data_IF_904431294452
#
_entry.id   IF_904431294452
#
_cell.length_a   1.000
_cell.length_b   1.000
_cell.length_c   1.000
_cell.angle_alpha   90.00
_cell.angle_beta   90.00
_cell.angle_gamma   90.00
#
_symmetry.space_group_name_H-M   'P 1'
#
loop_
_entity.id
_entity.type
_entity.pdbx_description
1 polymer ?
#
# COMPACT_ATOMS: atom_id res chain seq x y z
N UNK A 1 -25.81 -19.66 -36.92
CA UNK A 1 -24.88 -20.25 -38.30
C UNK A 1 -24.47 -18.84 -38.94
N UNK A 2 -22.80 -19.59 -39.53
CA UNK A 2 -21.90 -18.06 -40.06
C UNK A 2 -21.31 -17.30 -39.41
N UNK A 3 -19.90 -17.94 -38.77
CA UNK A 3 -18.56 -18.51 -39.28
C UNK A 3 -18.30 -17.87 -40.49
N UNK A 4 -17.27 -16.91 -40.15
CA UNK A 4 -15.78 -16.83 -40.67
C UNK A 4 -15.16 -15.40 -40.20
N UNK A 5 -14.03 -15.43 -39.82
CA UNK A 5 -13.04 -16.87 -40.62
C UNK A 5 -11.36 -16.46 -41.43
N UNK A 6 -10.56 -16.58 -40.83
CA UNK A 6 -9.23 -16.61 -41.81
C UNK A 6 -8.46 -15.41 -42.49
N UNK A 7 -6.99 -15.64 -43.11
CA UNK A 7 -5.86 -15.47 -41.86
C UNK A 7 -4.69 -14.85 -43.00
N UNK A 8 -3.39 -14.90 -42.36
CA UNK A 8 -2.05 -15.12 -43.15
C UNK A 8 -0.97 -14.00 -42.17
N UNK A 9 0.41 -14.67 -41.78
CA UNK A 9 1.04 -15.74 -42.03
C UNK A 9 2.63 -15.89 -41.62
N UNK A 10 3.30 -16.86 -41.76
CA UNK A 10 4.42 -16.62 -41.67
C UNK A 10 5.73 -16.21 -42.15
N UNK A 11 6.83 -15.60 -41.76
CA UNK A 11 8.07 -16.13 -42.29
C UNK A 11 9.18 -16.07 -41.92
N UNK A 12 10.41 -16.97 -41.43
CA UNK A 12 11.85 -16.63 -41.40
C UNK A 12 12.87 -15.82 -40.48
N UNK A 13 13.81 -15.97 -39.86
CA UNK A 13 14.68 -17.24 -39.74
C UNK A 13 16.03 -16.26 -40.49
N UNK A 14 17.29 -16.73 -39.41
CA UNK A 14 18.30 -16.28 -39.52
C UNK A 14 19.15 -16.49 -38.73
N UNK A 15 19.94 -17.78 -38.57
CA UNK A 15 21.11 -18.44 -38.10
C UNK A 15 22.57 -17.85 -38.59
N UNK A 16 23.76 -17.41 -37.64
CA UNK A 16 24.69 -16.94 -38.11
C UNK A 16 25.65 -17.18 -37.52
N UNK A 17 26.81 -18.02 -37.70
CA UNK A 17 27.69 -18.86 -37.23
C UNK A 17 29.03 -18.43 -37.17
N UNK A 18 29.95 -18.87 -35.80
CA UNK A 18 31.65 -18.84 -36.25
C UNK A 18 32.26 -17.63 -36.02
N UNK A 19 33.14 -17.88 -35.58
CA UNK A 19 34.89 -17.65 -35.45
C UNK A 19 35.45 -18.09 -34.28
N UNK A 20 36.21 -19.17 -34.11
CA UNK A 20 37.78 -19.65 -34.57
C UNK A 20 38.54 -19.22 -34.05
N UNK A 21 39.48 -20.19 -33.54
CA UNK A 21 41.02 -20.00 -33.42
C UNK A 21 41.71 -19.11 -32.09
N UNK A 22 43.05 -19.52 -31.64
CA UNK A 22 43.83 -20.23 -31.88
C UNK A 22 44.54 -20.89 -29.75
N UNK A 23 45.94 -21.59 -30.43
CA UNK A 23 46.16 -22.54 -29.09
C UNK A 23 47.42 -22.21 -28.40
N UNK A 24 47.75 -23.35 -27.48
CA UNK A 24 49.38 -23.43 -27.37
C UNK A 24 49.77 -25.02 -26.73
N UNK A 25 50.75 -25.79 -27.17
CA UNK A 25 51.66 -26.86 -26.25
C UNK A 25 51.49 -27.53 -25.38
N UNK A 26 51.64 -28.96 -25.50
CA UNK A 26 52.39 -29.83 -25.61
C UNK A 26 53.46 -29.80 -24.04
N UNK A 27 53.93 -30.92 -24.10
CA UNK A 27 55.09 -31.43 -23.62
C UNK A 27 54.63 -32.76 -22.85
N UNK A 28 54.93 -34.20 -22.98
CA UNK A 28 55.79 -35.32 -23.44
C UNK A 28 56.75 -36.09 -22.32
N UNK A 29 56.22 -36.98 -22.11
CA UNK A 29 56.73 -38.40 -21.47
C UNK A 29 58.10 -38.70 -21.33
N UNK A 30 58.84 -39.42 -20.41
CA UNK A 30 58.93 -40.80 -20.22
C UNK A 30 58.63 -41.85 -19.04
N UNK A 31 58.06 -42.79 -18.60
CA UNK A 31 58.05 -44.51 -19.53
C UNK A 31 59.16 -44.98 -18.27
N UNK A 32 58.86 -45.83 -17.59
CA UNK A 32 59.37 -47.21 -16.78
C UNK A 32 58.33 -48.17 -15.88
N UNK A 33 58.41 -49.23 -16.23
CA UNK A 33 58.37 -50.52 -16.30
C UNK A 33 58.71 -51.35 -15.36
N UNK A 34 58.05 -51.90 -15.05
CA UNK A 34 58.05 -53.42 -13.86
C UNK A 34 58.71 -54.26 -13.14
N UNK A 35 58.22 -54.88 -11.61
CA UNK A 35 58.03 -55.66 -11.35
C UNK A 35 57.67 -56.05 -9.87
N UNK A 36 56.69 -56.96 -9.71
CA UNK A 36 56.93 -58.29 -9.08
C UNK A 36 56.28 -58.09 -7.41
N UNK A 37 54.93 -59.06 -7.39
CA UNK A 37 54.68 -59.20 -5.89
C UNK A 37 55.62 -60.32 -5.52
N UNK A 38 55.43 -60.45 -4.23
CA UNK A 38 54.61 -61.05 -3.70
C UNK A 38 53.39 -61.53 -2.38
N UNK A 39 52.64 -62.31 -2.18
CA UNK A 39 51.55 -62.43 -1.33
C UNK A 39 51.58 -62.56 -0.15
N UNK A 40 50.94 -62.02 0.91
CA UNK A 40 50.36 -62.85 2.48
C UNK A 40 49.53 -61.97 3.37
N UNK A 41 48.06 -62.53 3.20
CA UNK A 41 47.00 -62.79 3.94
C UNK A 41 46.36 -61.85 4.53
N UNK A 42 44.72 -62.00 4.74
CA UNK A 42 43.82 -61.06 5.40
C UNK A 42 43.42 -61.20 6.78
N UNK A 43 43.30 -59.78 7.18
CA UNK A 43 42.41 -59.54 8.72
C UNK A 43 41.93 -58.26 8.77
N UNK A 44 40.33 -58.41 8.11
CA UNK A 44 39.56 -57.77 8.88
C UNK A 44 40.16 -55.76 9.29
N UNK A 45 39.45 -55.05 8.78
CA UNK A 45 39.03 -53.66 9.15
C UNK A 45 38.05 -53.01 8.26
N UNK A 46 36.74 -53.02 8.13
CA UNK A 46 36.27 -51.96 7.12
C UNK A 46 35.70 -51.15 7.74
N UNK A 47 36.50 -49.91 7.77
CA UNK A 47 36.13 -48.55 8.12
C UNK A 47 36.09 -47.75 6.47
N UNK A 48 35.05 -48.07 6.06
CA UNK A 48 34.70 -47.46 4.55
C UNK A 48 33.64 -45.94 5.09
N UNK A 49 34.99 -44.90 5.08
CA UNK A 49 33.94 -43.65 4.83
C UNK A 49 33.46 -43.60 3.93
N UNK A 50 31.84 -43.13 4.55
CA UNK A 50 30.87 -42.74 3.99
C UNK A 50 31.09 -41.25 3.27
N UNK A 51 31.39 -41.59 1.75
CA UNK A 51 31.30 -40.73 0.96
C UNK A 51 30.01 -39.42 0.86
N UNK A 52 30.42 -38.28 1.25
CA UNK A 52 29.86 -37.52 1.57
C UNK A 52 28.51 -37.25 0.42
N UNK A 53 27.44 -37.64 -0.02
CA UNK A 53 26.99 -37.37 -1.40
C UNK A 53 26.73 -35.63 -0.94
N UNK A 54 27.15 -35.16 -1.95
CA UNK A 54 26.55 -33.30 -1.69
C UNK A 54 25.99 -33.17 -2.82
N UNK A 55 24.59 -33.69 -2.66
CA UNK A 55 23.10 -33.50 -3.46
C UNK A 55 23.33 -31.92 -2.64
N UNK A 56 23.35 -31.06 -3.78
CA UNK A 56 22.70 -29.76 -3.47
C UNK A 56 21.34 -29.24 -2.33
N UNK A 57 21.42 -29.54 -1.09
CA UNK A 57 20.39 -29.76 -0.39
C UNK A 57 19.09 -29.00 -0.30
N UNK A 58 19.00 -27.89 -1.46
CA UNK A 58 17.67 -26.53 -1.15
C UNK A 58 17.52 -26.35 -2.10
N UNK A 59 17.06 -27.43 -3.23
CA UNK A 59 15.95 -26.66 -4.47
C UNK A 59 15.01 -26.35 -3.59
N UNK A 60 14.76 -24.66 -3.66
CA UNK A 60 13.61 -23.62 -3.78
C UNK A 60 12.51 -24.03 -4.24
N UNK A 61 11.67 -24.76 -4.54
CA UNK A 61 11.13 -25.29 -5.38
C UNK A 61 9.92 -24.39 -5.68
N UNK A 62 9.58 -23.39 -5.06
CA UNK A 62 8.85 -22.31 -4.95
C UNK A 62 9.15 -21.02 -5.09
N UNK A 63 8.95 -19.79 -6.18
CA UNK A 63 9.69 -18.98 -6.17
C UNK A 63 8.92 -17.61 -5.90
N UNK A 64 7.29 -18.03 -5.99
CA UNK A 64 6.39 -16.84 -6.20
C UNK A 64 5.71 -17.11 -4.94
N UNK A 65 5.65 -17.61 -3.60
CA UNK A 65 4.90 -17.91 -2.61
C UNK A 65 4.42 -16.21 -1.57
N UNK A 66 3.31 -15.96 -1.13
CA UNK A 66 3.09 -15.06 -0.24
C UNK A 66 2.75 -16.26 0.88
N UNK A 67 3.34 -15.69 2.39
CA UNK A 67 3.23 -16.84 3.92
C UNK A 67 2.07 -16.03 4.41
N UNK A 68 1.11 -16.60 5.04
CA UNK A 68 0.22 -16.24 5.62
C UNK A 68 0.85 -16.80 7.00
N UNK A 69 1.11 -16.26 8.49
CA UNK A 69 1.33 -16.36 9.39
C UNK A 69 0.39 -16.23 10.74
N UNK A 70 0.11 -17.32 11.73
CA UNK A 70 -1.03 -17.58 12.69
C UNK A 70 -0.44 -17.91 13.89
N UNK A 71 0.05 -17.22 14.93
CA UNK A 71 0.65 -18.11 16.28
C UNK A 71 -0.96 -18.29 17.10
N UNK A 72 -0.94 -19.54 17.01
CA UNK A 72 -1.84 -19.72 18.07
C UNK A 72 -1.40 -21.02 18.88
N UNK A 73 -1.39 -21.26 20.66
CA UNK A 73 -1.09 -21.79 21.14
C UNK A 73 0.30 -21.70 21.77
N UNK A 74 0.70 -20.88 21.70
CA UNK A 74 2.70 -21.21 22.02
C UNK A 74 3.53 -21.31 20.38
N UNK A 75 2.39 -21.92 19.60
CA UNK A 75 3.05 -22.62 18.29
C UNK A 75 2.57 -21.46 17.21
N UNK A 76 3.54 -21.58 15.60
CA UNK A 76 3.05 -20.92 14.67
C UNK A 76 2.95 -22.04 13.66
N UNK A 77 1.71 -21.32 12.96
CA UNK A 77 1.24 -22.04 11.67
C UNK A 77 1.18 -21.07 10.22
N UNK A 78 1.93 -21.80 9.65
CA UNK A 78 1.96 -20.34 8.12
C UNK A 78 1.14 -21.78 7.14
N UNK A 79 0.66 -21.03 6.23
CA UNK A 79 0.38 -21.23 4.94
C UNK A 79 0.45 -20.83 3.72
N UNK A 80 0.64 -21.44 2.65
CA UNK A 80 1.34 -21.37 1.55
C UNK A 80 0.34 -20.35 0.17
N UNK A 81 0.11 -19.56 0.18
CA UNK A 81 -0.61 -18.50 -0.79
C UNK A 81 -0.25 -18.19 -1.71
N UNK A 82 -0.54 -17.65 -3.32
CA UNK A 82 -0.41 -17.06 -3.99
C UNK A 82 -1.09 -15.30 -3.40
N UNK A 83 0.51 -14.64 -4.06
CA UNK A 83 0.87 -13.43 -3.81
C UNK A 83 -0.35 -12.62 -3.72
N UNK A 84 -1.21 -12.46 -4.40
CA UNK A 84 -2.33 -10.93 -5.21
C UNK A 84 -3.69 -11.76 -4.49
N UNK A 85 -3.45 -13.09 -4.14
CA UNK A 85 -4.95 -13.40 -4.13
C UNK A 85 -5.61 -13.14 -2.36
N UNK A 86 -4.47 -13.62 -1.34
CA UNK A 86 -4.52 -13.34 -0.18
C UNK A 86 -5.52 -11.75 -0.12
N UNK A 87 -5.13 -10.85 -0.55
CA UNK A 87 -5.87 -8.98 -0.52
C UNK A 87 -7.49 -9.33 -1.21
N UNK A 88 -7.35 -10.18 -2.18
CA UNK A 88 -8.63 -10.24 -2.78
C UNK A 88 -9.74 -11.25 -2.25
N UNK A 89 -9.24 -12.16 -1.25
CA UNK A 89 -9.54 -12.72 -0.42
C UNK A 89 -10.52 -12.29 0.64
N UNK A 90 -9.50 -11.32 1.41
CA UNK A 90 -9.86 -10.26 2.42
C UNK A 90 -11.35 -9.19 1.94
N UNK A 91 -10.96 -8.98 0.88
CA UNK A 91 -11.94 -7.66 0.19
C UNK A 91 -13.38 -8.88 -0.22
N UNK A 92 -13.02 -10.11 -0.35
CA UNK A 92 -14.15 -11.18 -0.66
C UNK A 92 -14.74 -10.89 -1.87
N UNK A 93 -13.42 -10.49 -2.82
CA UNK A 93 -13.82 -10.83 -4.36
C UNK A 93 -14.03 -12.43 -4.68
N UNK A 94 -12.90 -13.31 -4.34
CA UNK A 94 -12.57 -14.50 -4.70
C UNK A 94 -13.20 -15.15 -3.43
N UNK A 95 -14.44 -16.35 -4.23
CA UNK A 95 -13.92 -17.49 -2.98
C UNK A 95 -14.09 -18.96 -3.03
N UNK A 96 -13.31 -18.85 -3.97
CA UNK A 96 -12.74 -20.45 -3.91
C UNK A 96 -11.63 -20.18 -3.36
N UNK A 97 -11.57 -21.41 -2.29
CA UNK A 97 -10.12 -21.97 -1.67
C UNK A 97 -8.82 -22.03 -2.64
N UNK A 98 -8.95 -22.96 -3.45
CA UNK A 98 -7.87 -23.93 -4.00
C UNK A 98 -7.08 -22.42 -5.64
N UNK A 99 -7.77 -21.75 -5.47
CA UNK A 99 -7.38 -20.66 -6.47
C UNK A 99 -6.13 -19.55 -5.19
N UNK A 100 -6.35 -19.17 -4.06
CA UNK A 100 -6.08 -18.44 -3.40
C UNK A 100 -4.53 -19.21 -2.81
N UNK A 101 -5.12 -20.66 -2.34
CA UNK A 101 -4.50 -21.78 -1.61
C UNK A 101 -2.76 -22.24 -2.73
N UNK A 102 -2.09 -22.82 -2.48
CA UNK A 102 -1.10 -23.12 -3.24
C UNK A 102 -0.75 -24.68 -2.63
N UNK A 103 -1.39 -25.29 -1.75
CA UNK A 103 -1.71 -26.00 -1.07
C UNK A 103 -2.18 -26.30 0.28
N UNK A 104 -3.70 -26.83 0.31
CA UNK A 104 -4.13 -27.50 1.34
C UNK A 104 -3.95 -27.80 3.15
N UNK A 105 -2.51 -27.91 3.07
CA UNK A 105 -1.75 -28.02 3.70
C UNK A 105 -0.93 -27.36 5.06
N UNK A 106 -1.37 -27.15 6.42
CA UNK A 106 -0.92 -26.20 6.80
C UNK A 106 0.68 -26.80 7.60
N UNK A 107 1.45 -25.85 7.85
CA UNK A 107 2.93 -25.97 7.80
C UNK A 107 3.12 -25.12 8.89
N UNK A 108 4.35 -25.56 10.08
CA UNK A 108 5.07 -24.48 10.92
C UNK A 108 5.76 -23.77 10.15
N UNK A 109 6.74 -24.05 9.15
CA UNK A 109 7.46 -23.00 8.54
C UNK A 109 7.45 -23.87 6.85
N UNK A 110 6.67 -23.12 6.34
CA UNK A 110 7.06 -23.07 4.75
C UNK A 110 7.63 -22.65 3.91
N UNK A 111 8.81 -21.79 4.41
CA UNK A 111 10.35 -21.70 3.75
C UNK A 111 11.32 -23.52 3.96
N UNK A 112 11.22 -23.74 5.08
CA UNK A 112 11.97 -25.50 5.36
C UNK A 112 11.04 -26.15 5.04
N UNK A 113 9.25 -26.10 4.70
CA UNK A 113 8.08 -26.93 4.45
C UNK A 113 8.05 -28.08 5.03
N UNK A 114 8.20 -27.69 6.87
CA UNK A 114 7.70 -28.34 7.75
C UNK A 114 6.66 -28.29 7.78
N UNK A 115 5.55 -29.64 7.93
CA UNK A 115 4.54 -29.83 7.82
C UNK A 115 4.01 -29.64 9.71
N UNK A 116 3.00 -29.58 9.96
CA UNK A 116 2.04 -29.07 11.23
C UNK A 116 1.80 -30.84 11.47
N UNK A 117 2.56 -31.42 12.73
CA UNK A 117 1.53 -32.41 13.57
C UNK A 117 0.45 -32.21 13.34
N UNK A 118 -0.51 -33.29 13.40
CA UNK A 118 -2.11 -33.59 13.66
C UNK A 118 -2.36 -33.40 15.28
N UNK A 119 -1.69 -33.77 15.84
CA UNK A 119 -1.61 -33.48 17.34
C UNK A 119 -1.70 -31.97 18.01
N UNK A 120 -0.72 -31.20 17.35
CA UNK A 120 -0.74 -29.91 17.53
C UNK A 120 -1.84 -29.06 16.99
N UNK A 121 -2.54 -29.35 15.75
CA UNK A 121 -3.58 -28.91 15.04
C UNK A 121 -4.74 -29.21 16.15
N UNK A 122 -5.30 -30.22 16.82
CA UNK A 122 -6.31 -30.79 17.53
C UNK A 122 -6.00 -29.91 18.73
N UNK A 123 -4.70 -29.77 19.08
CA UNK A 123 -4.91 -28.73 20.75
C UNK A 123 -4.86 -27.34 20.42
N UNK A 124 -4.40 -26.76 19.23
CA UNK A 124 -4.51 -25.00 18.96
C UNK A 124 -5.94 -24.56 18.33
N UNK A 125 -6.36 -25.92 17.42
CA UNK A 125 -7.71 -25.71 16.90
C UNK A 125 -8.93 -26.02 16.82
N UNK A 126 -8.73 -27.18 17.79
CA UNK A 126 -9.57 -27.81 18.24
C UNK A 126 -10.37 -28.82 17.16
N UNK A 127 -9.61 -29.02 16.37
CA UNK A 127 -10.12 -29.63 14.68
C UNK A 127 -8.76 -30.24 13.82
N UNK A 128 -9.67 -31.23 13.57
CA UNK A 128 -8.48 -32.09 12.40
C UNK A 128 -8.27 -31.66 10.79
N UNK A 129 -9.45 -31.19 10.31
CA UNK A 129 -9.86 -30.58 9.38
C UNK A 129 -8.98 -29.29 8.66
N UNK A 130 -7.69 -29.73 8.03
CA UNK A 130 -6.97 -28.91 7.33
C UNK A 130 -7.56 -27.54 6.41
N UNK A 131 -8.51 -27.59 5.82
CA UNK A 131 -9.52 -26.67 4.92
C UNK A 131 -10.43 -25.73 6.25
N UNK A 132 -10.29 -26.59 6.95
CA UNK A 132 -10.99 -25.34 8.00
C UNK A 132 -9.98 -24.63 8.90
N UNK A 133 -8.98 -24.51 9.02
CA UNK A 133 -7.86 -24.44 9.32
C UNK A 133 -6.90 -22.97 8.68
N UNK A 134 -6.85 -23.51 7.46
CA UNK A 134 -6.39 -22.62 6.64
C UNK A 134 -7.70 -21.28 6.51
N UNK A 135 -8.84 -21.62 6.30
CA UNK A 135 -9.77 -20.54 6.80
C UNK A 135 -9.25 -20.05 7.48
N UNK A 136 -9.58 -20.41 8.73
CA UNK A 136 -8.90 -19.43 10.12
C UNK A 136 -7.63 -18.75 10.04
N UNK A 137 -6.98 -19.17 9.59
CA UNK A 137 -5.94 -18.82 9.18
C UNK A 137 -5.15 -17.61 8.00
N UNK A 138 -6.22 -17.86 7.21
CA UNK A 138 -6.53 -17.00 5.70
C UNK A 138 -6.87 -15.34 6.80
N UNK A 139 -8.44 -15.27 7.59
CA UNK A 139 -8.98 -14.44 8.28
C UNK A 139 -8.28 -13.61 9.59
N UNK A 140 -7.78 -14.54 9.97
CA UNK A 140 -6.98 -14.10 11.40
C UNK A 140 -5.52 -13.97 11.16
N UNK A 141 -4.55 -14.48 10.43
CA UNK A 141 -3.11 -14.41 10.23
C UNK A 141 -3.13 -13.17 9.86
N UNK A 142 -1.40 -12.72 10.09
CA UNK A 142 -0.79 -12.16 9.77
C UNK A 142 -0.18 -12.30 8.25
N UNK A 143 -0.32 -11.28 6.80
CA UNK A 143 0.54 -11.99 6.04
C UNK A 143 1.69 -10.67 6.37
N UNK A 144 2.44 -12.02 5.34
CA UNK A 144 3.89 -11.58 5.72
C UNK A 144 4.13 -11.36 4.10
N UNK A 145 4.18 -9.78 3.77
CA UNK A 145 4.76 -9.24 2.72
C UNK A 145 6.57 -8.83 2.60
N UNK A 146 6.61 -9.23 1.53
CA UNK A 146 8.19 -8.75 0.81
C UNK A 146 8.51 -7.23 1.48
N UNK A 147 9.91 -7.11 1.94
CA UNK A 147 10.30 -5.59 2.29
C UNK A 147 9.87 -4.90 0.69
N UNK A 148 10.34 -5.37 -0.41
CA UNK A 148 10.17 -4.61 -1.52
C UNK A 148 8.54 -3.89 -1.68
N UNK A 149 7.79 -4.89 -1.09
CA UNK A 149 5.95 -4.73 -1.82
C UNK A 149 5.88 -4.32 0.09
N UNK A 150 6.06 -3.99 0.91
CA UNK A 150 5.87 -2.98 2.03
C UNK A 150 6.49 -1.45 1.29
N UNK A 151 7.48 -1.54 1.08
CA UNK A 151 7.98 -0.27 0.21
C UNK A 151 6.95 0.29 -0.65
N UNK A 152 6.58 -0.10 -1.47
CA UNK A 152 5.57 0.17 -2.78
C UNK A 152 4.52 0.50 -1.60
N UNK A 153 4.05 -0.17 -0.68
CA UNK A 153 2.64 0.15 -0.31
C UNK A 153 2.91 1.56 0.84
N UNK A 154 4.29 1.23 1.09
CA UNK A 154 4.16 3.03 2.11
C UNK A 154 4.16 4.39 1.11
N UNK A 155 5.08 4.06 -0.14
CA UNK A 155 5.20 5.21 -1.12
C UNK A 155 3.64 5.03 -1.54
N UNK A 156 2.64 4.46 -1.82
CA UNK A 156 1.79 4.73 -2.49
C UNK A 156 0.56 5.30 -1.56
N UNK A 157 0.73 5.10 -0.39
CA UNK A 157 -0.07 5.42 0.82
C UNK A 157 0.59 6.84 1.20
N UNK A 158 2.24 7.56 1.13
CA UNK A 158 2.48 8.75 1.12
C UNK A 158 1.89 9.55 0.09
N UNK A 159 2.48 8.84 -0.92
CA UNK A 159 1.83 9.59 -2.58
C UNK A 159 0.04 10.40 -2.20
N UNK A 160 -0.80 8.82 -2.12
CA UNK A 160 -2.00 9.17 -1.46
C UNK A 160 -2.57 10.92 -0.29
N UNK A 161 -1.69 10.62 0.72
CA UNK A 161 -1.67 11.74 2.00
C UNK A 161 -1.20 12.86 1.28
N UNK A 162 -0.14 13.06 0.46
CA UNK A 162 0.43 14.22 -0.02
C UNK A 162 -0.88 14.56 -1.04
N UNK A 163 -1.70 13.94 -2.12
CA UNK A 163 -2.37 14.15 -2.81
C UNK A 163 -3.74 14.76 -1.83
N UNK A 164 -3.99 14.25 -0.84
CA UNK A 164 -5.34 14.75 0.24
C UNK A 164 -4.71 15.99 0.62
N UNK A 165 -3.32 16.49 0.77
CA UNK A 165 -3.41 17.02 1.70
C UNK A 165 -2.94 18.57 0.64
N UNK A 166 -2.70 18.08 -0.75
CA UNK A 166 -2.26 19.33 -2.06
C UNK A 166 -3.94 19.89 -1.91
N UNK A 167 -4.89 18.69 -1.99
CA UNK A 167 -6.12 19.26 -2.39
C UNK A 167 -6.80 20.28 -1.62
N UNK A 168 -6.11 20.32 0.29
CA UNK A 168 -6.60 21.13 0.91
C UNK A 168 -5.77 22.06 1.52
N UNK A 169 -4.89 22.25 1.04
CA UNK A 169 -4.10 23.28 1.35
C UNK A 169 -3.62 23.95 0.55
N UNK A 170 -2.86 25.51 0.90
CA UNK A 170 -2.53 26.64 -0.40
C UNK A 170 -2.20 26.95 1.28
N UNK A 171 -0.88 27.80 -0.08
CA UNK A 171 -0.19 29.18 0.48
C UNK A 171 -0.90 30.25 1.19
N UNK A 172 -0.82 30.89 2.19
CA UNK A 172 -1.21 31.80 2.67
C UNK A 172 -0.77 32.98 1.85
N UNK A 173 0.25 33.30 1.60
CA UNK A 173 0.94 34.54 0.92
C UNK A 173 0.37 34.57 -0.47
N UNK A 174 0.36 33.29 -1.34
CA UNK A 174 0.09 33.52 -2.84
C UNK A 174 -1.06 33.00 -3.25
N UNK A 175 -1.94 32.37 -2.08
CA UNK A 175 -3.07 31.79 -2.71
C UNK A 175 -3.05 31.10 -3.38
N UNK A 176 -2.25 30.19 -3.99
CA UNK A 176 -2.22 29.36 -5.26
C UNK A 176 -2.09 27.78 -4.30
N UNK A 177 -2.18 26.51 -4.58
CA UNK A 177 -2.60 25.10 -4.37
C UNK A 177 -0.75 24.71 -4.60
N UNK A 178 -0.43 24.08 -3.52
CA UNK A 178 0.91 23.34 -3.38
C UNK A 178 0.72 22.39 -4.64
N UNK A 179 1.36 21.64 -5.33
CA UNK A 179 1.72 20.58 -5.99
C UNK A 179 2.34 19.56 -5.03
N UNK A 180 1.97 18.00 -5.48
CA UNK A 180 1.88 16.77 -4.77
C UNK A 180 3.46 16.57 -4.36
N UNK A 181 4.24 16.86 -5.55
CA UNK A 181 5.79 16.94 -5.36
C UNK A 181 6.22 18.05 -4.32
N UNK A 182 6.09 19.15 -3.57
CA UNK A 182 6.73 19.88 -3.12
C UNK A 182 5.75 19.67 -1.72
N UNK A 183 5.40 18.83 -1.49
CA UNK A 183 4.44 18.30 -0.44
C UNK A 183 4.55 16.83 0.16
N UNK A 184 5.40 16.05 -1.09
CA UNK A 184 6.05 14.84 -1.00
C UNK A 184 7.45 15.22 -0.24
N UNK A 185 8.01 16.43 -0.64
CA UNK A 185 9.66 16.71 -0.71
C UNK A 185 9.46 17.34 1.09
N UNK A 186 8.56 18.03 1.48
CA UNK A 186 8.41 18.78 2.88
C UNK A 186 8.14 17.50 3.35
N UNK A 187 7.29 16.20 3.61
CA UNK A 187 7.25 14.77 3.95
C UNK A 187 7.73 14.03 4.82
N UNK A 188 9.09 14.51 3.26
CA UNK A 188 10.85 13.73 3.44
C UNK A 188 10.76 14.69 4.52
N UNK A 189 11.63 15.75 3.94
CA UNK A 189 12.47 16.69 5.10
C UNK A 189 11.64 16.43 6.54
N UNK A 190 10.35 16.38 7.10
CA UNK A 190 10.28 15.64 8.30
C UNK A 190 9.83 14.77 8.71
N UNK A 191 10.76 13.44 7.78
CA UNK A 191 10.59 12.44 8.34
C UNK A 191 9.20 11.63 8.69
N UNK A 192 8.46 12.26 8.17
CA UNK A 192 6.98 11.39 8.66
C UNK A 192 6.44 9.94 8.45
N UNK A 193 6.54 9.41 9.67
CA UNK A 193 5.99 7.64 9.18
C UNK A 193 4.97 7.54 9.07
N UNK A 194 4.27 7.00 8.20
CA UNK A 194 3.68 6.46 7.33
C UNK A 194 2.96 5.00 8.58
N UNK A 195 1.89 4.83 8.74
CA UNK A 195 1.06 4.10 9.38
C UNK A 195 0.06 3.44 9.02
N UNK A 196 0.32 2.25 8.20
CA UNK A 196 -0.69 1.56 7.32
C UNK A 196 -2.23 1.08 7.41
N UNK A 197 -1.84 1.17 9.20
CA UNK A 197 -3.21 0.79 10.15
C UNK A 197 -4.37 1.69 10.22
N UNK A 198 -4.13 2.74 9.93
CA UNK A 198 -4.68 4.34 10.25
C UNK A 198 -4.86 4.52 9.01
N UNK A 199 -6.43 5.46 8.90
CA UNK A 199 -6.72 6.07 7.64
C UNK A 199 -6.02 7.25 7.39
N UNK A 200 -5.45 7.15 5.71
CA UNK A 200 -4.66 8.44 5.08
C UNK A 200 -5.44 9.62 5.37
N UNK A 201 -6.58 9.94 5.13
CA UNK A 201 -7.50 10.96 5.61
C UNK A 201 -6.98 11.80 6.83
N UNK A 202 -7.09 10.15 7.95
CA UNK A 202 -6.42 10.76 9.62
C UNK A 202 -5.28 11.29 9.12
N UNK A 203 -4.38 10.82 8.89
CA UNK A 203 -2.82 10.91 9.08
C UNK A 203 -2.80 12.31 7.99
N UNK A 204 -3.64 12.12 7.11
CA UNK A 204 -3.17 13.72 6.58
C UNK A 204 -3.48 15.30 7.17
N UNK A 205 -4.43 14.99 8.18
CA UNK A 205 -5.04 15.56 8.99
C UNK A 205 -3.38 16.31 10.25
N UNK A 206 -2.98 14.65 10.63
CA UNK A 206 -1.86 14.79 11.45
C UNK A 206 -0.35 15.44 10.74
N UNK A 207 -0.48 15.22 9.19
CA UNK A 207 0.58 15.28 8.42
C UNK A 207 1.01 17.41 8.24
N UNK A 208 -0.66 18.10 7.78
CA UNK A 208 -0.82 19.05 7.61
C UNK A 208 -0.66 20.37 9.19
N UNK A 209 -0.78 19.27 10.49
CA UNK A 209 0.22 20.28 11.53
C UNK A 209 1.33 20.05 11.93
N UNK A 210 2.05 18.93 11.30
CA UNK A 210 3.82 19.32 10.97
C UNK A 210 4.22 20.08 10.36
N UNK A 211 3.61 19.87 9.16
CA UNK A 211 4.42 20.45 8.02
C UNK A 211 4.19 22.36 8.04
N UNK A 212 3.37 22.59 8.91
CA UNK A 212 2.56 24.42 9.25
C UNK A 212 4.56 24.28 9.82
N UNK A 213 4.79 23.90 10.06
CA UNK A 213 6.55 24.45 11.03
C UNK A 213 7.36 25.01 10.21
N UNK A 214 7.58 24.35 8.68
CA UNK A 214 8.31 23.94 7.69
C UNK A 214 8.14 25.09 6.32
N UNK A 215 6.87 24.93 6.03
CA UNK A 215 5.80 25.63 4.96
C UNK A 215 4.99 26.27 5.20
N UNK A 216 4.65 27.83 5.30
CA UNK A 216 3.46 28.24 5.42
C UNK A 216 2.58 27.58 4.53
N UNK A 217 2.11 26.61 5.49
CA UNK A 217 0.55 25.84 4.57
C UNK A 217 -0.63 26.40 5.42
N UNK A 218 -1.71 26.55 4.91
CA UNK A 218 -3.04 27.04 5.31
C UNK A 218 -4.00 26.19 4.73
N UNK A 219 -4.80 25.59 5.43
CA UNK A 219 -6.40 24.57 5.24
C UNK A 219 -7.06 25.84 3.97
N UNK A 220 -7.62 25.13 2.98
CA UNK A 220 -8.51 25.56 1.99
C UNK A 220 -9.29 26.14 2.68
N UNK A 221 -10.07 27.89 2.65
CA UNK A 221 -11.18 27.89 3.16
C UNK A 221 -12.28 28.11 1.86
N UNK A 222 -13.68 28.14 2.24
CA UNK A 222 -14.75 27.90 1.65
C UNK A 222 -15.39 29.47 1.97
N UNK A 223 -15.56 30.19 0.46
CA UNK A 223 -16.26 31.40 0.56
C UNK A 223 -18.23 31.18 0.53
N UNK A 224 -18.71 31.27 1.17
CA UNK A 224 -20.21 31.54 1.55
C UNK A 224 -20.45 32.99 1.82
N UNK A 225 -21.60 32.75 1.41
CA UNK A 225 -22.80 33.91 1.31
C UNK A 225 -23.81 33.45 2.13
N UNK A 226 -24.04 33.81 3.36
CA UNK A 226 -25.30 33.90 4.53
C UNK A 226 -26.30 35.27 4.14
N UNK A 227 -27.78 34.25 4.32
CA UNK A 227 -28.45 35.42 3.98
C UNK A 227 -29.50 35.41 4.98
N UNK A 228 -29.77 36.24 5.95
CA UNK A 228 -30.28 35.99 7.15
C UNK A 228 -31.40 37.49 7.60
N UNK A 229 -32.33 37.19 7.90
CA UNK A 229 -33.73 37.94 7.90
C UNK A 229 -33.51 38.97 9.40
N UNK A 230 -33.45 40.31 8.76
CA UNK A 230 -33.40 41.15 9.99
C UNK A 230 -33.86 41.06 11.55
N UNK A 231 -34.78 40.23 11.92
CA UNK A 231 -35.44 40.04 13.06
C UNK A 231 -34.24 39.25 14.41
N UNK A 232 -33.16 38.74 13.46
CA UNK A 232 -32.67 37.85 14.30
C UNK A 232 -30.92 37.94 14.14
N UNK A 233 -30.77 38.96 13.13
CA UNK A 233 -29.22 39.35 12.13
C UNK A 233 -28.33 39.22 13.23
N UNK A 234 -28.45 40.42 14.38
CA UNK A 234 -27.40 40.92 15.42
C UNK A 234 -27.06 39.39 16.58
N UNK A 235 -28.22 39.12 16.55
CA UNK A 235 -27.66 37.55 17.36
C UNK A 235 -26.88 36.58 16.76
N UNK A 236 -27.29 35.92 15.70
CA UNK A 236 -26.49 35.61 14.82
C UNK A 236 -24.99 35.72 14.33
N UNK A 237 -24.96 37.18 13.80
CA UNK A 237 -23.98 37.63 14.08
C UNK A 237 -22.36 37.29 15.18
N UNK A 238 -23.45 37.85 15.86
CA UNK A 238 -22.47 37.63 17.30
C UNK A 238 -22.53 36.65 17.57
N UNK A 239 -22.45 35.15 16.89
CA UNK A 239 -21.94 33.60 17.52
C UNK A 239 -21.54 33.57 15.85
N UNK A 240 -21.41 34.05 14.61
CA UNK A 240 -20.82 33.64 13.34
C UNK A 240 -19.27 34.35 13.40
N UNK A 241 -19.45 35.47 13.78
CA UNK A 241 -17.99 36.58 13.65
C UNK A 241 -16.58 35.55 14.09
N UNK A 242 -16.93 35.09 15.35
CA UNK A 242 -15.66 34.39 15.56
C UNK A 242 -15.14 33.15 14.85
N UNK A 243 -15.98 32.58 14.10
CA UNK A 243 -16.18 31.39 13.03
C UNK A 243 -15.97 31.64 11.37
N UNK A 244 -16.05 32.87 12.06
CA UNK A 244 -16.00 33.52 9.85
C UNK A 244 -15.28 34.55 9.99
N UNK A 245 -14.06 34.53 8.80
CA UNK A 245 -13.71 35.85 8.37
C UNK A 245 -14.54 36.83 7.48
N UNK A 246 -14.97 37.44 7.99
CA UNK A 246 -15.88 38.77 7.22
C UNK A 246 -15.63 39.35 6.01
N UNK A 247 -15.57 39.41 4.88
CA UNK A 247 -14.91 39.72 3.65
C UNK A 247 -15.94 40.61 3.83
N UNK A 248 -17.39 41.07 3.54
CA UNK A 248 -18.37 41.93 3.24
C UNK A 248 -19.48 42.20 3.88
N UNK A 249 -20.51 43.14 4.61
CA UNK A 249 -21.31 42.72 5.58
C UNK A 249 -22.49 43.88 4.41
N UNK A 250 -23.93 43.51 3.89
CA UNK A 250 -24.54 44.41 3.23
C UNK A 250 -25.88 44.33 4.78
N UNK A 251 -26.51 45.15 5.10
CA UNK A 251 -27.80 45.39 5.13
C UNK A 251 -28.91 46.13 4.73
N UNK A 252 -29.60 45.20 3.94
CA UNK A 252 -30.76 45.79 3.43
C UNK A 252 -31.71 44.93 3.45
N UNK A 253 -33.01 45.31 3.61
CA UNK A 253 -33.68 44.81 4.46
C UNK A 253 -33.74 43.31 5.26
N UNK A 254 -32.37 42.63 4.66
CA UNK A 254 -32.12 41.24 4.91
C UNK A 254 -30.48 41.15 5.39
N UNK A 255 -30.13 40.61 6.15
CA UNK A 255 -28.76 40.59 6.30
C UNK A 255 -27.84 39.59 5.40
N UNK A 256 -27.18 40.59 4.41
CA UNK A 256 -26.04 39.76 3.48
C UNK A 256 -24.96 39.97 3.71
N UNK A 257 -24.35 38.30 4.44
CA UNK A 257 -22.69 38.45 4.72
C UNK A 257 -22.14 37.70 3.73
N UNK A 258 -20.89 37.92 3.30
CA UNK A 258 -19.51 36.95 2.74
C UNK A 258 -18.76 36.77 3.17
N UNK A 259 -18.06 35.84 3.86
CA UNK A 259 -17.11 35.50 4.10
C UNK A 259 -16.25 34.12 4.05
N UNK A 260 -15.22 34.34 4.51
CA UNK A 260 -14.66 32.70 4.12
C UNK A 260 -14.83 31.66 5.77
N UNK A 261 -15.06 30.96 5.47
CA UNK A 261 -15.23 30.05 6.52
C UNK A 261 -14.39 28.65 6.26
N UNK A 262 -14.00 27.75 7.56
CA UNK A 262 -13.13 26.70 7.47
C UNK A 262 -14.19 25.61 6.58
N UNK A 263 -14.30 24.52 6.53
CA UNK A 263 -15.47 23.59 5.98
C UNK A 263 -15.69 22.75 7.36
N UNK A 264 -14.82 22.13 8.00
CA UNK A 264 -15.34 22.00 9.90
C UNK A 264 -15.90 22.90 10.21
N UNK A 265 -16.56 24.15 10.52
CA UNK A 265 -17.14 25.24 10.74
C UNK A 265 -18.42 25.32 9.93
N UNK A 266 -18.57 24.65 8.51
CA UNK A 266 -19.89 24.87 7.94
C UNK A 266 -20.72 24.53 8.60
N UNK A 267 -20.89 22.88 9.07
CA UNK A 267 -22.12 22.18 9.42
C UNK A 267 -22.45 22.71 11.12
N UNK A 268 -21.57 23.53 11.69
CA UNK A 268 -21.84 24.08 12.61
C UNK A 268 -22.75 25.73 12.64
N UNK A 269 -22.25 26.33 11.27
CA UNK A 269 -22.96 27.76 11.18
C UNK A 269 -24.41 27.04 10.75
N UNK A 270 -24.22 26.02 9.78
CA UNK A 270 -25.80 25.82 9.17
C UNK A 270 -27.38 25.40 10.28
N UNK A 271 -26.45 24.27 11.46
CA UNK A 271 -26.74 24.09 12.25
C UNK A 271 -27.68 25.55 13.18
N UNK A 272 -26.57 26.13 13.59
CA UNK A 272 -26.81 27.46 14.16
C UNK A 272 -28.11 28.66 13.42
N UNK A 273 -28.06 28.76 12.16
CA UNK A 273 -28.32 29.57 11.25
C UNK A 273 -29.88 29.21 11.24
N UNK A 274 -30.15 27.29 11.20
CA UNK A 274 -31.64 26.64 10.79
C UNK A 274 -32.09 27.26 12.38
N UNK A 275 -31.65 26.69 13.56
CA UNK A 275 -32.34 26.79 14.51
C UNK A 275 -32.71 28.13 15.36
N UNK A 276 -32.00 29.07 14.72
CA UNK A 276 -32.33 30.36 15.42
C UNK A 276 -33.31 31.22 14.12
N UNK A 277 -33.54 30.60 12.91
CA UNK A 277 -34.33 31.43 12.25
C UNK A 277 -35.50 30.41 11.72
N UNK A 278 -35.35 29.67 12.07
CA UNK A 278 -36.72 28.20 11.81
C UNK A 278 -36.68 28.17 10.42
N UNK A 279 -35.36 28.11 9.93
CA UNK A 279 -35.51 27.68 8.37
C UNK A 279 -35.62 29.11 7.31
N UNK A 280 -35.48 29.96 7.93
CA UNK A 280 -35.94 31.06 6.73
C UNK A 280 -34.53 31.66 6.32
N UNK A 281 -33.64 31.59 7.02
CA UNK A 281 -32.46 32.15 6.15
C UNK A 281 -31.48 30.52 5.25
N UNK A 282 -30.81 31.33 4.29
CA UNK A 282 -30.11 30.67 3.12
C UNK A 282 -28.26 30.49 3.48
N UNK A 283 -28.28 29.85 3.39
CA UNK A 283 -26.61 30.02 2.74
C UNK A 283 -26.48 29.80 1.56
N UNK A 284 -25.59 30.37 0.82
CA UNK A 284 -24.63 29.33 -0.68
C UNK A 284 -23.43 29.52 -0.74
N UNK A 285 -22.92 28.99 -1.09
CA UNK A 285 -21.73 28.32 -1.50
C UNK A 285 -20.85 28.96 -2.57
N UNK A 286 -20.35 29.74 -2.76
CA UNK A 286 -19.96 30.78 -3.58
C UNK A 286 -18.58 30.51 -4.65
N UNK A 287 -17.29 29.70 -3.21
CA UNK A 287 -16.57 29.05 -3.55
C UNK A 287 -16.18 28.23 -2.82
N UNK A 288 -15.71 26.98 -3.34
CA UNK A 288 -15.20 25.73 -2.69
C UNK A 288 -13.54 25.71 -2.35
N UNK A 289 -12.79 26.68 -3.02
CA UNK A 289 -11.57 27.05 -2.98
C UNK A 289 -11.36 28.16 -2.90
N UNK A 290 -11.00 28.97 -2.25
CA UNK A 290 -10.47 30.73 -2.60
C UNK A 290 -9.55 30.31 -3.59
N UNK A 291 -9.28 30.29 -4.90
CA UNK A 291 -8.37 30.81 -5.70
C UNK A 291 -8.78 32.52 -5.80
N UNK A 292 -7.99 33.47 -5.48
CA UNK A 292 -8.42 34.77 -5.75
C UNK A 292 -8.60 34.94 -7.05
N UNK A 293 -9.67 35.44 -7.81
CA UNK A 293 -9.68 36.18 -9.00
C UNK A 293 -8.67 37.54 -9.25
N UNK A 294 -7.91 36.75 -9.78
CA UNK A 294 -6.36 37.57 -9.77
C UNK A 294 -6.34 37.10 -11.44
N UNK A 295 -6.52 37.50 -12.26
CA UNK A 295 -6.58 37.18 -14.01
C UNK A 295 -7.49 37.32 -14.64
N UNK A 296 -8.32 38.78 -15.11
CA UNK A 296 -8.60 39.17 -16.01
C UNK A 296 -8.55 40.52 -16.12
N UNK A 297 -7.41 40.92 -16.23
CA UNK A 297 -7.16 42.75 -15.99
C UNK A 297 -5.99 42.50 -16.87
N UNK A 298 -5.52 42.21 -18.14
CA UNK A 298 -4.58 42.11 -19.06
C UNK A 298 -4.93 42.18 -20.63
N UNK A 299 -5.69 42.59 -21.27
CA UNK A 299 -6.14 42.10 -22.37
C UNK A 299 -6.62 43.76 -23.01
N UNK A 300 -5.76 45.13 -22.83
CA UNK A 300 -6.26 46.03 -24.02
C UNK A 300 -5.60 46.23 -25.23
#
# INVERSE_FOLDING_TARGET
MFCRGIPLSDTDGSDAKISARQPFNILLFPRFSLASSPERDPAATMSKGGGKIFTPTNQIRLTNIAVVRMKKGGKRFEIACYKNKVQSWRQKIEKDLDEVLQSETVFTNVSKGQVAKKEELLKCFKTEDQKQICLEILEKGELQVSDKERQANLESSMKEIASIVSDKCINPETKTPYTVTMIESAMKDLHFSVNPKRNNKQQALDVIKQLAGVIPIQRAQMKVRIFIPGKEAKKIKEKIVPMLNVESENFSPELEMIGLIDPGHFRLIEDLITSSTKGRAKIEVLSLKDLSDVGDTALT
#
